data_IF_244283064453
#
_entry.id   IF_244283064453
#
_cell.length_a   1.000
_cell.length_b   1.000
_cell.length_c   1.000
_cell.angle_alpha   90.00
_cell.angle_beta   90.00
_cell.angle_gamma   90.00
#
_symmetry.space_group_name_H-M   'P 1'
#
loop_
_entity.id
_entity.type
_entity.pdbx_description
1 polymer ?
#
# COMPACT_ATOMS: atom_id res chain seq x y z
N UNK A 1 -7.40 2.11 10.11
CA UNK A 1 -6.94 1.44 9.09
C UNK A 1 -6.45 2.77 8.06
N UNK A 2 -5.18 3.08 7.96
CA UNK A 2 -5.14 4.50 6.92
C UNK A 2 -4.17 3.64 5.35
N UNK A 3 -4.82 3.83 4.23
CA UNK A 3 -4.38 3.44 3.16
C UNK A 3 -4.03 4.82 2.39
N UNK A 4 -3.21 4.63 1.91
CA UNK A 4 -2.90 5.29 0.48
C UNK A 4 -2.49 4.29 -1.20
N UNK A 5 -3.19 4.73 -1.85
CA UNK A 5 -2.91 4.53 -3.38
C UNK A 5 -1.93 5.14 -4.01
N UNK A 6 -0.86 5.09 -4.65
CA UNK A 6 -0.03 5.43 -5.80
C UNK A 6 0.27 4.54 -7.02
N UNK A 7 0.44 5.38 -8.07
CA UNK A 7 0.84 4.86 -9.31
C UNK A 7 2.13 4.64 -9.57
N UNK A 8 2.89 5.26 -9.25
CA UNK A 8 4.47 5.33 -9.35
C UNK A 8 4.73 5.97 -8.10
N UNK A 9 5.50 4.86 -7.20
CA UNK A 9 6.77 6.15 -6.09
C UNK A 9 8.43 5.88 -6.02
N UNK A 10 8.75 6.31 -5.51
CA UNK A 10 10.37 6.03 -5.67
C UNK A 10 10.44 6.07 -3.77
N UNK A 11 11.48 5.98 -3.38
CA UNK A 11 11.43 5.67 -1.81
C UNK A 11 11.16 7.10 -0.94
N UNK A 12 11.54 7.75 -1.53
CA UNK A 12 11.33 9.74 -1.12
C UNK A 12 10.09 9.30 -1.04
N UNK A 13 8.56 9.44 -2.18
CA UNK A 13 7.22 9.46 -1.85
C UNK A 13 6.80 8.27 -0.48
N UNK A 14 7.65 7.31 -0.37
CA UNK A 14 7.26 6.35 0.80
C UNK A 14 7.52 6.71 1.86
N UNK A 15 8.59 6.99 2.22
CA UNK A 15 9.16 8.23 3.26
C UNK A 15 8.05 9.41 3.58
N UNK A 16 7.92 9.71 2.73
CA UNK A 16 6.82 11.20 2.70
C UNK A 16 5.78 10.74 3.39
N UNK A 17 5.27 9.50 2.93
CA UNK A 17 3.90 9.00 3.46
C UNK A 17 3.97 7.98 4.40
N UNK A 18 5.07 7.59 5.28
CA UNK A 18 5.21 7.37 6.28
C UNK A 18 5.42 8.34 7.63
N UNK A 19 5.96 9.41 7.22
CA UNK A 19 5.90 10.64 7.57
C UNK A 19 4.50 11.09 7.89
N UNK A 20 3.77 11.41 7.32
CA UNK A 20 2.38 11.90 6.84
C UNK A 20 1.56 10.95 7.34
N UNK A 21 1.64 9.80 7.81
CA UNK A 21 0.67 8.85 8.39
C UNK A 21 0.84 8.54 9.56
N UNK A 22 2.50 8.43 9.99
CA UNK A 22 2.74 8.40 11.47
C UNK A 22 2.71 9.37 12.00
N UNK A 23 2.10 10.59 11.81
CA UNK A 23 1.65 11.92 12.53
C UNK A 23 -0.38 12.13 12.42
N UNK A 24 -0.78 10.74 12.05
CA UNK A 24 -2.36 10.39 12.77
C UNK A 24 -2.19 10.06 14.09
N UNK A 25 -3.34 10.41 14.40
CA UNK A 25 -3.27 10.00 15.84
C UNK A 25 -4.22 8.73 16.12
N UNK A 26 -3.99 7.60 16.71
CA UNK A 26 -4.40 6.29 16.81
C UNK A 26 -3.61 5.20 16.54
N UNK A 27 -3.78 3.85 16.83
CA UNK A 27 -2.80 2.76 16.29
C UNK A 27 -3.29 1.86 15.12
N UNK A 28 -3.38 2.92 14.48
CA UNK A 28 -3.92 2.36 12.41
C UNK A 28 -2.65 1.65 12.32
N UNK A 29 -2.92 0.45 11.55
CA UNK A 29 -2.07 0.12 10.53
C UNK A 29 -2.22 0.78 9.54
N UNK A 30 -1.14 1.46 9.07
CA UNK A 30 -0.42 1.93 7.70
C UNK A 30 -0.37 1.30 6.81
N UNK A 31 -0.80 1.89 5.94
CA UNK A 31 -0.96 0.92 4.29
C UNK A 31 -0.08 1.77 3.04
N UNK A 32 0.91 1.48 2.00
CA UNK A 32 0.81 1.93 0.68
C UNK A 32 0.85 1.11 0.31
N UNK A 33 0.22 1.50 -0.95
CA UNK A 33 -0.23 0.29 -2.30
C UNK A 33 1.00 1.44 -3.55
N UNK A 34 1.82 0.23 -3.85
CA UNK A 34 2.40 1.24 -5.48
C UNK A 34 2.55 -0.06 -6.62
N UNK A 35 1.98 0.90 -7.50
CA UNK A 35 1.52 -0.34 -8.56
C UNK A 35 3.01 0.28 -9.59
N UNK A 36 3.56 0.89 -9.19
CA UNK A 36 4.62 0.93 -10.40
C UNK A 36 6.04 1.69 -9.76
N UNK A 37 6.80 0.85 -8.69
CA UNK A 37 7.78 1.50 -7.70
C UNK A 37 9.17 1.81 -9.39
N UNK A 38 9.65 2.60 -8.46
CA UNK A 38 11.16 3.08 -9.36
C UNK A 38 12.13 2.86 -7.95
N UNK A 39 12.83 2.00 -8.94
CA UNK A 39 14.25 1.58 -8.20
C UNK A 39 13.10 0.53 -7.20
N UNK A 40 14.17 0.01 -6.19
CA UNK A 40 13.52 -0.60 -4.83
C UNK A 40 13.21 0.00 -3.61
N UNK A 41 12.06 -0.30 -3.40
CA UNK A 41 11.22 0.12 -2.32
C UNK A 41 11.37 -0.78 -0.90
N UNK A 42 11.46 0.24 0.13
CA UNK A 42 11.49 -0.36 1.17
C UNK A 42 10.89 0.02 2.60
N UNK A 43 10.12 -1.02 3.48
CA UNK A 43 9.25 -0.24 4.32
C UNK A 43 9.88 0.57 5.24
N UNK A 44 9.19 1.63 5.61
CA UNK A 44 9.76 2.64 6.77
C UNK A 44 9.24 2.37 7.98
N UNK A 45 10.54 2.55 8.81
CA UNK A 45 9.68 2.67 10.23
C UNK A 45 8.83 4.00 10.83
N UNK A 46 8.02 4.25 11.39
CA UNK A 46 7.30 5.48 11.59
C UNK A 46 7.76 5.79 12.66
N UNK A 47 7.68 7.25 13.44
CA UNK A 47 8.17 7.36 14.85
C UNK A 47 7.68 7.40 16.29
N UNK A 48 6.81 6.42 15.85
CA UNK A 48 6.15 5.64 17.09
C UNK A 48 6.41 4.08 17.36
N UNK A 49 7.35 3.61 15.88
CA UNK A 49 7.28 2.17 16.19
C UNK A 49 6.87 1.46 15.55
N UNK A 50 5.74 1.82 14.61
CA UNK A 50 4.94 1.35 13.30
C UNK A 50 5.62 1.21 12.66
N UNK A 51 5.12 0.20 11.43
CA UNK A 51 5.78 -0.02 10.62
C UNK A 51 4.65 0.31 9.20
N UNK A 52 5.08 1.12 8.00
CA UNK A 52 4.62 1.25 7.09
C UNK A 52 4.51 -0.23 6.13
N UNK A 53 3.44 -0.48 5.89
CA UNK A 53 3.21 -1.87 5.16
C UNK A 53 3.39 -1.70 3.79
N UNK A 54 4.39 -2.21 3.07
CA UNK A 54 4.20 -1.27 1.51
C UNK A 54 4.02 -2.56 0.56
N UNK A 55 2.94 -2.72 0.14
CA UNK A 55 2.14 -3.55 -1.09
C UNK A 55 2.59 -3.32 -2.34
N UNK A 56 2.87 -4.30 -2.77
CA UNK A 56 3.44 -3.26 -4.63
C UNK A 56 2.58 -4.40 -5.22
N UNK A 57 2.49 -4.02 -6.59
CA UNK A 57 1.38 -4.74 -7.67
C UNK A 57 1.28 -6.01 -7.32
N UNK A 58 2.56 -7.30 -7.82
CA UNK A 58 2.32 -8.24 -7.96
C UNK A 58 1.59 -8.93 -6.27
N UNK A 59 2.10 -8.79 -5.40
CA UNK A 59 1.09 -9.04 -4.09
C UNK A 59 -0.14 -8.74 -3.97
N UNK A 60 -0.34 -7.54 -4.45
CA UNK A 60 -2.01 -6.80 -4.79
C UNK A 60 -3.10 -7.55 -5.58
N UNK A 61 -2.10 -8.25 -6.61
CA UNK A 61 -2.95 -8.62 -7.66
C UNK A 61 -3.11 -9.95 -7.31
N UNK A 62 -2.28 -10.65 -7.05
CA UNK A 62 -2.40 -11.97 -6.18
C UNK A 62 -3.56 -12.17 -4.60
N UNK A 63 -3.60 -11.02 -4.48
CA UNK A 63 -4.46 -10.92 -2.80
C UNK A 63 -5.95 -10.74 -3.72
N UNK A 64 -6.04 -9.86 -4.87
CA UNK A 64 -7.00 -9.16 -5.27
C UNK A 64 -7.74 -11.35 -6.08
N UNK A 65 -7.01 -11.35 -7.01
CA UNK A 65 -7.22 -12.73 -7.30
C UNK A 65 -8.00 -14.12 -6.51
N UNK A 66 -6.72 -13.77 -5.33
CA UNK A 66 -7.50 -14.92 -4.32
C UNK A 66 -8.85 -14.52 -3.12
N UNK A 67 -9.01 -13.14 -3.40
CA UNK A 67 -10.41 -12.56 -2.77
C UNK A 67 -11.10 -12.89 -3.95
N UNK A 68 -11.69 -13.70 -4.98
CA UNK A 68 -12.12 -13.77 -5.92
C UNK A 68 -12.61 -12.12 -6.80
N UNK A 69 -11.73 -11.09 -6.71
CA UNK A 69 -11.92 -9.93 -7.50
C UNK A 69 -12.55 -10.34 -9.13
N UNK A 70 -12.15 -11.27 -9.49
CA UNK A 70 -12.05 -11.48 -11.22
C UNK A 70 -13.18 -12.11 -11.46
N UNK A 71 -13.86 -13.42 -10.37
CA UNK A 71 -15.18 -13.73 -10.14
C UNK A 71 -16.09 -12.66 -10.07
N UNK A 72 -15.96 -12.01 -9.12
CA UNK A 72 -17.15 -11.00 -8.95
C UNK A 72 -16.97 -9.99 -10.03
N UNK A 73 -16.07 -9.23 -10.78
CA UNK A 73 -16.19 -8.69 -12.16
C UNK A 73 -16.75 -9.54 -12.73
N UNK A 74 -16.69 -10.51 -13.33
CA UNK A 74 -17.11 -11.17 -14.65
C UNK A 74 -19.20 -11.40 -14.40
N UNK A 75 -19.09 -11.69 -13.27
CA UNK A 75 -20.31 -11.54 -12.80
C UNK A 75 -21.52 -10.40 -13.22
N UNK A 76 -20.71 -9.64 -13.80
CA UNK A 76 -21.32 -8.15 -13.02
C UNK A 76 -21.12 -7.27 -14.80
N UNK A 77 -20.47 -8.19 -15.76
CA UNK A 77 -20.03 -7.53 -17.00
C UNK A 77 -20.59 -8.15 -18.15
N UNK A 78 -21.33 -8.92 -17.89
CA UNK A 78 -22.34 -9.81 -18.64
C UNK A 78 -23.41 -9.44 -18.22
#
# INVERSE_FOLDING_TARGET
MAVQIKSRADQSIVDDYARRLGQRPGKDQLMLVCHSPTGTLSEPVVSDGRTLQLMLTEQFARLAMDAGLVSWISARVQ
#
